data_IF_282517896681
#
_entry.id   IF_282517896681
#
_cell.length_a   1.000
_cell.length_b   1.000
_cell.length_c   1.000
_cell.angle_alpha   90.00
_cell.angle_beta   90.00
_cell.angle_gamma   90.00
#
_symmetry.space_group_name_H-M   'P 1'
#
loop_
_entity.id
_entity.type
_entity.pdbx_description
1 polymer ?
#
# COMPACT_ATOMS: atom_id res chain seq x y z
N UNK A 1 4.71 -86.02 13.82
CA UNK A 1 5.46 -87.08 14.80
C UNK A 1 5.10 -85.50 15.84
N UNK A 2 3.72 -85.96 16.55
CA UNK A 2 3.55 -85.08 17.81
C UNK A 2 4.35 -85.28 19.05
N UNK A 3 5.60 -85.32 19.66
CA UNK A 3 5.82 -85.55 20.82
C UNK A 3 4.98 -84.61 21.71
N UNK A 4 4.61 -85.38 22.75
CA UNK A 4 3.41 -84.45 23.65
C UNK A 4 4.76 -84.20 24.50
N UNK A 5 5.27 -83.01 24.90
CA UNK A 5 6.12 -82.95 25.92
C UNK A 5 4.91 -82.14 27.03
N UNK A 6 5.05 -83.00 27.81
CA UNK A 6 4.61 -82.56 29.17
C UNK A 6 5.62 -82.06 30.43
N UNK A 7 5.72 -80.88 30.12
CA UNK A 7 6.28 -79.59 30.51
C UNK A 7 5.91 -79.60 31.93
N UNK A 8 6.43 -79.39 33.09
CA UNK A 8 6.54 -79.04 34.22
C UNK A 8 5.57 -77.50 34.49
N UNK A 9 4.57 -77.37 35.50
CA UNK A 9 4.62 -76.21 35.65
C UNK A 9 5.52 -74.85 35.63
N UNK A 10 6.35 -75.37 36.55
CA UNK A 10 7.07 -74.35 36.27
C UNK A 10 7.54 -73.47 35.28
N UNK A 11 7.67 -74.64 34.20
CA UNK A 11 8.92 -74.66 32.47
C UNK A 11 7.87 -74.06 31.92
N UNK A 12 6.78 -73.71 32.04
CA UNK A 12 5.66 -73.53 31.21
C UNK A 12 5.36 -72.12 31.42
N UNK A 13 5.81 -71.44 32.95
CA UNK A 13 5.68 -70.36 33.68
C UNK A 13 6.80 -69.25 32.76
N UNK A 14 7.91 -70.08 32.50
CA UNK A 14 9.17 -69.69 31.77
C UNK A 14 8.45 -69.37 30.62
N UNK A 15 8.39 -70.11 29.44
CA UNK A 15 8.00 -70.13 28.59
C UNK A 15 7.21 -69.00 28.38
N UNK A 16 6.01 -68.60 29.21
CA UNK A 16 4.98 -67.54 28.82
C UNK A 16 5.38 -66.59 29.16
N UNK A 17 6.67 -66.18 29.91
CA UNK A 17 7.19 -64.92 30.63
C UNK A 17 7.94 -64.71 29.31
N UNK A 18 8.75 -65.77 28.64
CA UNK A 18 9.69 -65.44 26.83
C UNK A 18 9.24 -64.87 26.58
N UNK A 19 7.85 -65.38 25.96
CA UNK A 19 6.65 -65.05 25.19
C UNK A 19 6.31 -63.53 25.29
N UNK A 20 6.04 -63.47 26.31
CA UNK A 20 5.68 -61.97 27.20
C UNK A 20 6.73 -60.89 26.56
N UNK A 21 7.60 -61.11 27.03
CA UNK A 21 9.31 -60.50 26.62
C UNK A 21 9.16 -60.31 25.37
N UNK A 22 9.13 -61.11 24.43
CA UNK A 22 9.45 -60.96 22.93
C UNK A 22 8.23 -60.50 22.49
N UNK A 23 6.76 -60.19 22.89
CA UNK A 23 5.51 -59.46 22.16
C UNK A 23 6.03 -57.98 22.91
N UNK A 24 6.86 -57.57 23.76
CA UNK A 24 6.83 -56.43 24.31
C UNK A 24 7.98 -55.71 23.53
N UNK A 25 9.31 -56.89 23.50
CA UNK A 25 10.14 -56.12 22.35
C UNK A 25 9.35 -55.93 20.65
N UNK A 26 9.17 -56.80 19.91
CA UNK A 26 8.45 -56.70 18.94
C UNK A 26 7.24 -55.22 18.94
N UNK A 27 6.44 -55.22 19.92
CA UNK A 27 5.56 -53.96 20.25
C UNK A 27 6.44 -52.47 20.17
N UNK A 28 7.61 -52.87 20.79
CA UNK A 28 8.53 -51.72 20.86
C UNK A 28 9.14 -50.97 20.01
N UNK A 29 10.23 -52.13 18.93
CA UNK A 29 10.27 -52.40 17.82
C UNK A 29 9.54 -51.98 16.80
N UNK A 30 7.90 -52.28 16.63
CA UNK A 30 6.81 -51.97 15.63
C UNK A 30 6.97 -49.96 16.05
N UNK A 31 6.40 -49.66 17.32
CA UNK A 31 6.68 -48.54 17.87
C UNK A 31 7.41 -47.44 17.49
N UNK A 32 8.73 -47.51 17.20
CA UNK A 32 9.80 -46.69 16.69
C UNK A 32 9.41 -46.99 15.60
N UNK A 33 9.55 -47.86 15.31
CA UNK A 33 9.77 -48.10 13.49
C UNK A 33 8.26 -46.73 12.47
N UNK A 34 7.17 -46.69 13.31
CA UNK A 34 5.77 -46.26 12.77
C UNK A 34 6.13 -44.86 13.35
N UNK A 35 6.66 -44.87 14.53
CA UNK A 35 6.66 -43.30 14.73
C UNK A 35 7.79 -42.36 14.48
N UNK A 36 8.92 -43.09 14.07
CA UNK A 36 10.19 -42.45 13.29
C UNK A 36 9.79 -41.37 11.92
N UNK A 37 9.33 -41.93 10.90
CA UNK A 37 8.62 -41.63 9.45
C UNK A 37 6.76 -40.60 10.14
N UNK A 38 6.99 -40.61 11.40
CA UNK A 38 5.10 -40.04 11.54
C UNK A 38 5.54 -38.23 11.25
N UNK A 39 5.61 -37.64 10.30
CA UNK A 39 5.69 -36.14 10.42
C UNK A 39 4.48 -35.94 11.19
N UNK A 40 5.22 -34.82 12.30
CA UNK A 40 3.93 -34.18 13.30
C UNK A 40 3.00 -33.53 12.22
N UNK A 41 1.55 -33.66 12.22
CA UNK A 41 0.31 -33.07 11.58
C UNK A 41 0.26 -31.57 11.52
N UNK A 42 0.93 -31.12 13.03
CA UNK A 42 1.01 -29.90 13.93
C UNK A 42 2.06 -29.04 13.97
N UNK A 43 3.08 -29.22 13.02
CA UNK A 43 3.74 -28.87 13.01
C UNK A 43 3.62 -27.37 12.19
N UNK A 44 4.35 -28.01 11.00
CA UNK A 44 3.70 -27.72 10.16
C UNK A 44 2.57 -26.47 9.66
N UNK A 45 1.49 -26.88 10.03
CA UNK A 45 -0.14 -25.97 10.06
C UNK A 45 0.33 -24.68 10.75
N UNK A 46 0.99 -24.91 12.36
CA UNK A 46 0.84 -23.87 13.08
C UNK A 46 2.33 -22.85 12.78
N UNK A 47 3.24 -23.90 12.12
CA UNK A 47 4.27 -22.49 11.86
C UNK A 47 3.98 -21.60 10.30
N UNK A 48 3.20 -22.09 9.43
CA UNK A 48 2.98 -20.99 8.34
C UNK A 48 1.71 -20.26 9.14
N UNK A 49 1.03 -20.19 9.82
CA UNK A 49 -0.42 -19.46 10.75
C UNK A 49 0.36 -18.93 11.33
N UNK A 50 1.11 -18.71 11.92
CA UNK A 50 2.26 -18.01 13.01
C UNK A 50 2.39 -17.15 11.84
N UNK A 51 3.69 -17.16 10.50
CA UNK A 51 3.80 -16.86 9.25
C UNK A 51 3.34 -15.71 8.93
N UNK A 52 1.75 -15.95 8.76
CA UNK A 52 0.89 -15.19 8.37
C UNK A 52 0.09 -14.11 9.21
N UNK A 53 0.22 -14.61 10.97
CA UNK A 53 -0.59 -13.24 11.29
C UNK A 53 1.02 -12.41 11.61
N UNK A 54 2.15 -12.79 11.52
CA UNK A 54 3.19 -11.69 11.70
C UNK A 54 3.32 -11.45 10.64
N UNK A 55 3.33 -11.23 9.08
CA UNK A 55 2.91 -10.72 8.07
C UNK A 55 1.54 -9.80 8.49
N UNK A 56 0.50 -10.53 8.38
CA UNK A 56 -0.88 -9.22 8.51
C UNK A 56 -0.40 -8.14 10.43
N UNK A 57 0.34 -8.50 11.15
CA UNK A 57 0.46 -7.57 12.35
C UNK A 57 1.15 -6.57 11.52
N UNK A 58 2.74 -6.77 10.88
CA UNK A 58 3.45 -5.32 10.47
C UNK A 58 2.94 -5.07 9.26
N UNK A 59 1.84 -5.03 8.60
CA UNK A 59 0.93 -4.56 7.22
C UNK A 59 0.36 -3.55 8.51
N UNK A 60 -1.14 -4.04 9.44
CA UNK A 60 -1.75 -3.44 9.93
C UNK A 60 -0.42 -2.13 10.74
N UNK A 61 0.24 -2.21 11.36
CA UNK A 61 1.10 -1.52 12.18
C UNK A 61 1.38 -0.05 11.23
N UNK A 62 1.73 -1.01 9.89
CA UNK A 62 2.14 0.17 8.69
C UNK A 62 1.67 0.88 8.41
N UNK A 63 -0.11 0.00 7.74
CA UNK A 63 -1.40 0.68 7.39
C UNK A 63 -1.86 2.05 8.36
N UNK A 64 -1.45 1.98 9.51
CA UNK A 64 -1.85 2.98 10.57
C UNK A 64 -0.99 4.19 10.40
N UNK A 65 0.04 3.85 9.99
CA UNK A 65 1.22 4.97 9.58
C UNK A 65 0.79 5.59 8.23
N UNK A 66 0.49 5.30 7.46
CA UNK A 66 -0.18 5.13 6.03
C UNK A 66 -1.55 5.87 5.82
N UNK A 67 -2.33 5.36 6.86
CA UNK A 67 -3.67 5.89 7.00
C UNK A 67 -3.06 7.82 7.40
N UNK A 68 -2.46 8.22 8.37
CA UNK A 68 -2.52 9.41 9.13
C UNK A 68 -1.41 10.18 7.88
N UNK A 69 -0.85 9.61 6.79
CA UNK A 69 0.26 10.40 6.00
C UNK A 69 -0.69 10.26 4.52
N UNK A 70 -1.75 9.53 4.22
CA UNK A 70 -2.95 10.02 3.34
C UNK A 70 -3.51 11.26 4.05
N UNK A 71 -4.45 11.46 5.25
CA UNK A 71 -5.13 12.33 5.94
C UNK A 71 -4.22 14.05 5.47
N UNK A 72 -2.61 13.72 6.21
CA UNK A 72 -1.86 14.46 5.80
C UNK A 72 -1.72 15.06 4.59
N UNK A 73 -1.01 14.07 3.46
CA UNK A 73 -0.85 14.54 1.96
C UNK A 73 -2.31 15.13 1.41
N UNK A 74 -3.71 14.56 1.77
CA UNK A 74 -4.88 15.02 1.22
C UNK A 74 -5.07 16.52 2.16
N UNK A 75 -4.85 16.94 3.14
CA UNK A 75 -5.18 18.03 3.99
C UNK A 75 -3.93 19.39 3.40
N UNK A 76 -3.14 18.90 2.80
CA UNK A 76 -1.90 19.73 2.20
C UNK A 76 -2.22 19.77 0.89
N UNK A 77 -2.71 19.23 -0.19
CA UNK A 77 -2.97 19.05 -1.58
C UNK A 77 -4.12 19.86 -1.68
N UNK A 78 -5.23 19.67 -0.25
CA UNK A 78 -6.50 20.30 -0.58
C UNK A 78 -6.44 21.93 0.00
N UNK A 79 -5.02 22.24 0.24
CA UNK A 79 -5.16 23.74 0.46
C UNK A 79 -4.33 24.33 -0.09
N UNK A 80 -4.04 23.77 -1.46
CA UNK A 80 -3.34 24.31 -2.30
C UNK A 80 -4.63 25.06 -3.45
N UNK A 81 -3.66 26.82 -3.16
CA UNK A 81 -5.16 27.57 -3.95
C UNK A 81 -4.86 27.36 -6.07
N UNK A 82 -5.64 27.47 -6.30
CA UNK A 82 -5.77 27.65 -7.48
C UNK A 82 -5.90 29.15 -8.04
N UNK A 83 -5.87 30.35 -6.99
CA UNK A 83 -5.43 31.92 -7.72
C UNK A 83 -4.41 31.94 -7.42
N UNK A 84 -3.34 31.61 -6.79
CA UNK A 84 -2.26 32.81 -6.24
C UNK A 84 -1.35 31.51 -6.51
N UNK A 85 0.22 31.85 -6.78
CA UNK A 85 1.57 30.52 -6.63
C UNK A 85 1.63 30.72 -5.36
N UNK A 86 1.81 29.47 -4.42
CA UNK A 86 2.21 28.77 -3.33
C UNK A 86 3.47 27.66 -3.73
N UNK A 87 4.73 28.08 -3.94
CA UNK A 87 5.77 27.24 -4.15
C UNK A 87 6.21 26.51 -3.01
N UNK A 88 6.18 27.72 -1.40
CA UNK A 88 6.49 26.45 -0.07
C UNK A 88 5.36 25.67 -0.13
N UNK A 89 3.92 26.05 0.02
CA UNK A 89 2.98 25.24 0.30
C UNK A 89 2.92 23.56 -0.85
N UNK A 90 3.03 24.58 -2.02
CA UNK A 90 3.34 23.30 -3.01
C UNK A 90 4.28 22.21 -2.93
N UNK A 91 5.44 22.97 -2.29
CA UNK A 91 6.74 21.80 -1.55
C UNK A 91 6.73 20.86 -0.79
N UNK A 92 5.98 21.41 0.03
CA UNK A 92 5.12 20.63 1.45
C UNK A 92 4.33 19.64 1.04
N UNK A 93 2.98 19.83 -0.02
CA UNK A 93 2.24 18.94 -0.06
C UNK A 93 3.27 17.99 -1.50
N UNK A 94 4.32 18.08 -1.77
CA UNK A 94 4.88 17.17 -2.67
C UNK A 94 5.83 15.84 -1.87
N UNK A 95 6.77 16.40 -0.53
CA UNK A 95 6.91 16.14 0.38
C UNK A 95 5.95 14.49 0.85
N UNK A 96 4.77 15.64 1.37
CA UNK A 96 3.76 14.60 1.67
C UNK A 96 3.32 13.57 0.86
N UNK A 97 2.86 13.83 0.28
CA UNK A 97 2.71 12.94 -0.96
C UNK A 97 3.77 11.62 -1.35
N UNK A 98 5.42 12.42 -1.29
CA UNK A 98 6.07 11.34 -1.40
C UNK A 98 6.55 10.79 -0.47
N UNK A 99 6.17 10.77 0.97
CA UNK A 99 6.21 10.08 2.35
C UNK A 99 5.47 9.25 2.24
N UNK A 100 3.95 9.25 1.73
CA UNK A 100 2.69 8.78 1.58
C UNK A 100 3.22 7.68 0.47
N UNK A 101 3.61 7.91 -0.35
CA UNK A 101 4.05 6.96 -1.78
C UNK A 101 4.93 5.79 -1.14
N UNK A 102 6.14 6.29 -0.59
CA UNK A 102 6.95 5.86 0.19
C UNK A 102 6.89 4.37 1.63
N UNK A 103 5.42 4.99 1.63
CA UNK A 103 4.81 4.20 3.48
C UNK A 103 5.80 2.70 3.64
N UNK A 104 5.55 1.96 2.17
CA UNK A 104 6.11 0.35 2.26
C UNK A 104 7.64 0.31 1.72
N UNK A 105 7.98 1.46 1.55
CA UNK A 105 9.51 1.27 1.01
C UNK A 105 10.62 0.12 1.44
N UNK A 106 10.69 0.70 2.87
CA UNK A 106 11.62 0.03 3.74
C UNK A 106 11.35 -1.51 4.75
N UNK A 107 9.58 -1.51 4.14
CA UNK A 107 8.83 -2.80 4.77
C UNK A 107 8.67 -3.66 4.32
N UNK A 108 9.42 -5.12 4.42
CA UNK A 108 8.81 -6.20 4.02
C UNK A 108 7.94 -6.78 4.09
N UNK A 109 6.61 -6.77 3.30
CA UNK A 109 5.31 -7.20 3.68
C UNK A 109 4.95 -7.75 2.43
N UNK A 110 4.35 -9.27 2.38
CA UNK A 110 4.35 -10.18 1.28
C UNK A 110 2.67 -10.00 1.41
N UNK A 111 1.72 -8.54 1.55
CA UNK A 111 0.35 -8.14 0.98
C UNK A 111 0.35 -7.12 -0.28
N UNK A 112 -0.09 -7.79 -0.95
CA UNK A 112 -0.63 -6.99 -2.54
C UNK A 112 -1.43 -5.65 -2.00
N UNK A 113 -1.90 -5.62 -1.23
CA UNK A 113 -2.46 -3.76 -0.55
C UNK A 113 -1.47 -3.08 -0.10
N UNK A 114 -0.48 -3.66 0.21
CA UNK A 114 0.55 -2.17 0.08
C UNK A 114 0.61 -1.20 -0.84
N UNK A 115 0.47 -2.35 -2.13
CA UNK A 115 0.44 -1.27 -3.87
C UNK A 115 -0.68 -0.32 -3.69
N UNK A 116 -1.42 -0.03 -3.21
CA UNK A 116 -2.54 1.04 -2.87
C UNK A 116 -2.06 2.32 -2.41
N UNK A 117 -0.86 2.61 -1.41
CA UNK A 117 -0.76 3.73 -1.17
C UNK A 117 0.63 4.48 -2.22
N UNK A 118 1.32 3.88 -3.14
CA UNK A 118 2.31 4.92 -4.05
C UNK A 118 1.01 4.82 -4.80
N UNK A 119 0.09 4.00 -5.37
CA UNK A 119 -1.28 4.94 -6.79
C UNK A 119 -1.99 5.74 -6.01
N UNK A 120 -2.33 6.20 -4.67
CA UNK A 120 -2.98 7.19 -3.81
C UNK A 120 -2.05 8.49 -3.52
N UNK A 121 -0.93 8.28 -3.55
CA UNK A 121 0.26 9.00 -4.13
C UNK A 121 0.57 9.63 -4.88
N UNK A 122 0.35 9.04 -6.55
CA UNK A 122 0.41 9.31 -7.71
C UNK A 122 -1.13 10.09 -8.06
N UNK A 123 -2.49 9.49 -7.56
CA UNK A 123 -3.59 10.69 -7.44
C UNK A 123 -3.27 11.94 -6.93
N UNK A 124 -2.79 11.94 -6.18
CA UNK A 124 -2.69 13.32 -5.18
C UNK A 124 -1.59 14.29 -6.06
N UNK A 125 -0.38 13.51 -6.62
CA UNK A 125 0.43 14.13 -7.73
C UNK A 125 -0.43 14.55 -8.57
N UNK A 126 -1.39 13.56 -9.86
CA UNK A 126 -2.25 14.39 -10.41
C UNK A 126 -2.85 15.17 -10.09
N UNK A 127 -3.41 15.64 -9.08
CA UNK A 127 -4.62 16.53 -8.69
C UNK A 127 -3.66 17.69 -8.46
N UNK A 128 -2.45 17.70 -7.81
CA UNK A 128 -1.78 19.03 -8.10
C UNK A 128 -1.36 19.49 -9.43
N UNK A 129 -0.89 19.04 -10.32
CA UNK A 129 -0.88 19.03 -11.25
C UNK A 129 -2.02 19.73 -12.30
N UNK A 130 -3.47 19.48 -11.68
CA UNK A 130 -4.56 19.77 -12.23
C UNK A 130 -5.00 21.26 -11.83
N UNK A 131 -4.52 21.50 -10.11
CA UNK A 131 -4.85 22.54 -9.51
C UNK A 131 -3.69 24.03 -10.33
N UNK A 132 -2.63 23.54 -10.51
CA UNK A 132 -2.00 24.23 -11.26
C UNK A 132 -2.02 24.83 -12.65
N UNK A 133 -2.62 23.51 -13.60
CA UNK A 133 -3.23 23.74 -15.23
C UNK A 133 -4.11 24.78 -14.36
N UNK A 134 -4.86 24.74 -14.00
CA UNK A 134 -6.35 25.71 -13.63
C UNK A 134 -5.64 26.78 -13.29
N UNK A 135 -4.83 27.08 -12.19
CA UNK A 135 -4.25 28.57 -11.67
C UNK A 135 -3.42 28.86 -13.06
N UNK A 136 -3.04 28.49 -13.85
CA UNK A 136 -1.98 29.51 -15.37
C UNK A 136 -2.94 29.67 -16.31
N UNK A 137 -4.19 28.63 -16.14
CA UNK A 137 -5.99 29.50 -17.01
C UNK A 137 -6.48 30.54 -16.81
N UNK A 138 -6.38 30.61 -15.36
CA UNK A 138 -6.37 31.83 -14.66
C UNK A 138 -6.27 33.04 -14.56
N UNK A 139 -4.67 32.87 -14.32
CA UNK A 139 -3.76 34.08 -14.78
C UNK A 139 -3.87 34.46 -16.32
N UNK A 140 -3.90 33.55 -16.68
CA UNK A 140 -3.60 33.66 -18.43
C UNK A 140 -5.00 34.30 -19.06
N UNK A 141 -6.58 34.06 -18.69
CA UNK A 141 -7.75 34.78 -18.89
C UNK A 141 -7.87 36.18 -17.88
N UNK A 142 -6.87 36.20 -17.09
CA UNK A 142 -7.55 37.66 -16.20
C UNK A 142 -6.43 38.56 -17.43
N UNK A 143 -5.10 38.00 -17.37
CA UNK A 143 -4.31 38.89 -18.71
C UNK A 143 -5.12 39.16 -20.02
N UNK A 144 -5.73 37.82 -20.54
CA UNK A 144 -6.66 38.34 -21.72
C UNK A 144 -7.37 39.33 -21.63
N UNK A 145 -7.94 39.46 -20.53
CA UNK A 145 -9.51 40.23 -19.99
C UNK A 145 -8.95 41.45 -20.12
N UNK A 146 -7.82 42.15 -19.22
CA UNK A 146 -7.10 43.32 -19.40
C UNK A 146 -6.37 43.56 -20.56
N UNK A 147 -5.81 43.20 -21.28
CA UNK A 147 -5.06 43.30 -22.43
C UNK A 147 -6.73 43.90 -23.54
N UNK A 148 -7.86 42.79 -23.70
CA UNK A 148 -8.67 43.44 -24.29
C UNK A 148 -9.32 44.30 -23.71
N UNK A 149 -9.73 44.64 -22.33
CA UNK A 149 -10.21 46.01 -22.01
C UNK A 149 -9.38 47.59 -22.71
N UNK A 150 -7.98 47.18 -22.77
CA UNK A 150 -7.15 48.30 -22.97
C UNK A 150 -7.02 48.44 -24.05
N UNK A 151 -7.26 47.14 -25.36
CA UNK A 151 -7.88 47.91 -26.38
C UNK A 151 -8.68 47.99 -27.09
N UNK A 152 -9.95 48.07 -26.35
CA UNK A 152 -10.94 48.61 -26.74
C UNK A 152 -11.29 50.24 -25.91
N UNK A 153 -10.45 49.59 -25.20
CA UNK A 153 -10.27 51.71 -24.88
C UNK A 153 -9.17 52.45 -25.77
N UNK A 154 -8.16 51.28 -26.41
CA UNK A 154 -7.31 52.37 -27.09
C UNK A 154 -7.93 52.91 -28.45
N UNK A 155 -8.82 51.62 -29.08
CA UNK A 155 -9.48 51.75 -30.16
C UNK A 155 -10.42 53.08 -30.24
N UNK A 156 -10.99 52.46 -28.80
CA UNK A 156 -12.20 54.04 -28.96
C UNK A 156 -11.38 55.49 -28.68
N UNK A 157 -10.59 55.88 -27.80
CA UNK A 157 -9.70 56.91 -27.98
C UNK A 157 -9.38 57.22 -29.28
N UNK A 158 -8.79 56.26 -29.88
CA UNK A 158 -8.25 56.09 -31.42
C UNK A 158 -8.92 56.74 -32.52
N UNK A 159 -10.10 56.04 -32.36
CA UNK A 159 -11.53 56.47 -33.55
C UNK A 159 -12.13 58.26 -32.86
N UNK A 160 -11.79 57.91 -31.85
CA UNK A 160 -12.46 59.42 -31.39
C UNK A 160 -11.40 60.46 -31.54
N UNK A 161 -10.18 60.55 -31.74
CA UNK A 161 -9.35 61.24 -32.33
C UNK A 161 -9.47 61.44 -33.39
N UNK A 162 -8.99 60.36 -34.39
CA UNK A 162 -9.34 60.12 -36.07
C UNK A 162 -10.82 61.17 -35.83
N UNK A 163 -12.25 61.14 -35.91
CA UNK A 163 -13.28 61.79 -35.49
C UNK A 163 -13.22 63.08 -35.92
N UNK A 164 -12.41 63.63 -34.93
CA UNK A 164 -11.73 65.13 -34.16
C UNK A 164 -11.32 65.77 -35.20
N UNK A 165 -10.21 64.43 -35.99
CA UNK A 165 -9.01 65.17 -37.10
C UNK A 165 -9.92 65.56 -38.13
N UNK A 166 -10.58 64.34 -38.71
CA UNK A 166 -11.56 64.75 -39.44
C UNK A 166 -12.52 65.67 -39.60
N UNK A 167 -12.72 66.23 -38.64
CA UNK A 167 -14.12 67.23 -38.34
C UNK A 167 -12.71 68.65 -38.67
N UNK A 168 -11.74 68.85 -38.08
CA UNK A 168 -10.90 69.99 -38.19
C UNK A 168 -10.65 70.02 -39.26
N UNK A 169 -10.12 69.48 -40.38
CA UNK A 169 -9.71 69.21 -41.75
C UNK A 169 -10.90 69.46 -42.53
N UNK A 170 -12.32 69.26 -42.14
CA UNK A 170 -12.99 69.78 -43.21
C UNK A 170 -14.20 70.73 -42.21
N UNK A 171 -13.46 72.11 -42.43
CA UNK A 171 -13.75 73.00 -41.81
C UNK A 171 -15.18 73.74 -43.18
N UNK A 172 -16.17 73.33 -42.60
CA UNK A 172 -17.36 74.42 -43.54
C UNK A 172 -17.29 75.52 -43.19
#
# INVERSE_FOLDING_TARGET
MQGQVTLSKKEKHYQFFYLILMLIVALFFLGVIFLKDFASPFSEADTNSLQILDQKVKFDQQQKIGLKLIDTASARVNRLSVEIQQPVERNDAEYAVQDLANTFQNVTVNDSRKMAFPQIGKFFKMNMVDKERIMKMNETTKTFEKQFEDCQLGYKEKSQTLRDRNNALNPR
#
